data_IF_750697580576
#
_entry.id   IF_750697580576
#
_cell.length_a   1.000
_cell.length_b   1.000
_cell.length_c   1.000
_cell.angle_alpha   90.00
_cell.angle_beta   90.00
_cell.angle_gamma   90.00
#
_symmetry.space_group_name_H-M   'P 1'
#
loop_
_entity.id
_entity.type
_entity.pdbx_description
1 polymer ?
#
# COMPACT_ATOMS: atom_id res chain seq x y z
N UNK A 1 70.92 -13.14 -67.66
CA UNK A 1 69.87 -14.46 -67.52
C UNK A 1 69.37 -14.65 -65.99
N UNK A 2 67.83 -15.38 -66.13
CA UNK A 2 67.02 -15.87 -65.56
C UNK A 2 66.00 -15.11 -64.98
N UNK A 3 64.50 -15.47 -65.10
CA UNK A 3 63.77 -14.98 -64.89
C UNK A 3 62.67 -15.14 -63.45
N UNK A 4 61.41 -15.00 -63.26
CA UNK A 4 60.83 -15.40 -62.49
C UNK A 4 61.18 -15.68 -61.18
N UNK A 5 59.73 -14.89 -59.98
CA UNK A 5 58.42 -14.64 -60.25
C UNK A 5 58.08 -14.06 -58.79
N UNK A 6 56.70 -13.37 -59.26
CA UNK A 6 55.99 -12.57 -58.10
C UNK A 6 55.11 -13.89 -56.59
N UNK A 7 55.35 -13.13 -55.41
CA UNK A 7 53.86 -13.62 -55.11
C UNK A 7 53.15 -12.12 -54.27
N UNK A 8 51.86 -11.46 -54.31
CA UNK A 8 51.15 -10.60 -53.42
C UNK A 8 51.32 -11.63 -52.36
N UNK A 9 50.92 -10.55 -50.93
CA UNK A 9 50.29 -10.79 -49.72
C UNK A 9 50.03 -10.00 -48.80
N UNK A 10 49.47 -8.82 -48.38
CA UNK A 10 48.98 -8.45 -47.42
C UNK A 10 49.90 -7.73 -46.21
N UNK A 11 49.89 -5.90 -46.91
CA UNK A 11 50.46 -5.25 -45.50
C UNK A 11 48.57 -5.08 -44.78
N UNK A 12 48.85 -5.39 -43.63
CA UNK A 12 47.96 -4.75 -42.63
C UNK A 12 48.74 -4.53 -41.41
N UNK A 13 49.49 -2.99 -41.03
CA UNK A 13 49.85 -2.91 -39.79
C UNK A 13 48.58 -2.80 -38.58
N UNK A 14 48.55 -3.09 -38.08
CA UNK A 14 47.77 -3.35 -36.69
C UNK A 14 48.09 -1.86 -35.86
N UNK A 15 47.23 -0.55 -36.31
CA UNK A 15 46.85 0.31 -35.40
C UNK A 15 46.09 0.08 -34.27
N UNK A 16 46.24 -0.46 -32.95
CA UNK A 16 45.61 -0.54 -31.71
C UNK A 16 44.38 0.65 -31.86
N UNK A 17 43.08 0.42 -32.40
CA UNK A 17 42.23 1.23 -32.17
C UNK A 17 42.18 1.10 -30.43
N UNK A 18 42.44 2.05 -29.80
CA UNK A 18 41.76 2.27 -28.17
C UNK A 18 40.47 2.39 -28.51
N UNK A 19 39.56 1.84 -28.33
CA UNK A 19 37.98 2.85 -27.55
C UNK A 19 38.64 3.37 -26.53
N UNK A 20 38.36 4.71 -26.89
CA UNK A 20 37.37 5.99 -25.79
C UNK A 20 35.95 5.44 -25.79
N UNK A 21 36.21 4.45 -24.78
CA UNK A 21 34.60 4.23 -23.99
C UNK A 21 34.35 5.45 -23.27
N UNK A 22 33.70 6.47 -23.95
CA UNK A 22 33.06 7.64 -22.75
C UNK A 22 32.25 6.79 -21.96
N UNK A 23 32.01 6.78 -20.71
CA UNK A 23 31.14 6.07 -19.91
C UNK A 23 30.40 7.50 -19.89
N UNK A 24 29.39 7.26 -20.77
CA UNK A 24 28.11 8.22 -20.52
C UNK A 24 27.20 7.21 -19.32
N UNK A 25 27.71 7.54 -18.18
CA UNK A 25 27.07 7.59 -16.91
C UNK A 25 25.40 8.01 -16.90
N UNK A 26 24.55 7.43 -17.97
CA UNK A 26 23.65 6.86 -17.93
C UNK A 26 23.52 7.07 -16.57
N UNK A 27 22.97 7.77 -15.61
CA UNK A 27 21.99 7.41 -14.55
C UNK A 27 21.65 6.71 -14.24
N UNK A 28 21.95 5.36 -14.84
CA UNK A 28 20.15 4.24 -14.30
C UNK A 28 20.31 4.77 -12.82
N UNK A 29 19.13 5.40 -13.03
CA UNK A 29 18.51 5.62 -11.52
C UNK A 29 18.00 4.21 -11.02
N UNK A 30 19.04 3.58 -9.67
CA UNK A 30 18.77 2.96 -8.93
C UNK A 30 17.14 3.23 -8.85
N UNK A 31 15.91 1.91 -9.04
CA UNK A 31 14.71 2.27 -9.31
C UNK A 31 14.39 2.01 -7.54
N UNK A 32 14.12 2.90 -6.60
CA UNK A 32 14.19 2.20 -5.30
C UNK A 32 12.83 1.64 -5.17
N UNK A 33 13.33 0.29 -5.11
CA UNK A 33 11.72 -0.85 -4.67
C UNK A 33 10.93 -0.06 -3.88
N UNK A 34 9.80 0.10 -4.36
CA UNK A 34 8.75 0.71 -3.50
C UNK A 34 7.94 -0.80 -3.28
N UNK A 35 8.03 -0.57 -1.48
CA UNK A 35 7.51 -1.75 -0.73
C UNK A 35 6.49 -0.88 0.38
N UNK A 36 5.62 -1.67 0.59
CA UNK A 36 4.56 -1.62 1.79
C UNK A 36 5.04 -2.77 3.12
N UNK A 37 4.92 -2.16 4.14
CA UNK A 37 5.56 -2.97 5.35
C UNK A 37 4.29 -2.47 6.53
N UNK A 38 3.97 -3.53 7.11
CA UNK A 38 2.65 -3.67 7.71
C UNK A 38 3.25 -3.97 9.28
N UNK A 39 3.05 -3.00 10.35
CA UNK A 39 3.52 -3.22 11.90
C UNK A 39 2.50 -2.75 12.93
N UNK A 40 2.08 -3.86 13.95
CA UNK A 40 1.59 -3.56 15.20
C UNK A 40 2.19 -1.99 16.06
N UNK A 41 1.67 -1.22 16.09
CA UNK A 41 1.73 0.19 17.01
C UNK A 41 2.34 -0.02 17.94
N UNK A 42 1.20 -1.46 19.17
CA UNK A 42 1.31 -2.08 20.00
C UNK A 42 0.59 -0.85 21.20
N UNK A 43 -0.79 -0.33 20.43
CA UNK A 43 -1.18 0.47 20.86
C UNK A 43 -1.99 -0.02 22.10
N UNK A 44 -2.25 1.08 22.98
CA UNK A 44 -2.98 0.42 24.53
C UNK A 44 -4.39 1.23 24.78
N UNK A 45 -4.76 2.08 23.17
CA UNK A 45 -5.88 2.83 23.82
C UNK A 45 -7.17 2.29 23.74
N UNK A 46 -7.27 1.33 23.75
CA UNK A 46 -8.65 0.35 23.56
C UNK A 46 -8.54 -0.82 24.42
N UNK A 47 -9.53 -1.52 25.24
CA UNK A 47 -8.95 -2.64 26.37
C UNK A 47 -10.23 -3.73 25.74
N UNK A 48 -10.01 -4.43 25.85
CA UNK A 48 -10.71 -6.30 25.62
C UNK A 48 -12.31 -5.68 26.00
N UNK A 49 -13.33 -5.55 25.29
CA UNK A 49 -14.93 -5.58 25.95
C UNK A 49 -14.81 -3.89 25.94
N UNK A 50 -14.01 -3.63 25.57
CA UNK A 50 -14.70 -1.88 25.65
C UNK A 50 -15.58 -1.72 24.09
N UNK A 51 -16.53 -1.07 24.05
CA UNK A 51 -17.73 -0.43 23.51
C UNK A 51 -16.70 0.19 22.25
N UNK A 52 -17.12 -0.02 20.90
CA UNK A 52 -16.91 1.19 19.96
C UNK A 52 -17.55 2.47 19.96
N UNK A 53 -17.19 3.00 19.92
CA UNK A 53 -17.91 4.78 20.16
C UNK A 53 -19.08 4.61 19.31
N UNK A 54 -20.75 5.19 19.60
CA UNK A 54 -21.70 4.99 18.81
C UNK A 54 -22.22 4.04 18.28
N UNK A 55 -21.40 2.72 18.87
CA UNK A 55 -21.97 1.24 19.06
C UNK A 55 -21.72 0.33 20.21
N UNK A 56 -23.06 0.53 20.55
CA UNK A 56 -22.71 -0.40 21.51
C UNK A 56 -23.20 -2.04 22.03
N UNK A 57 -23.24 -1.84 20.58
CA UNK A 57 -23.15 -3.94 20.83
C UNK A 57 -21.83 -4.31 19.83
N UNK A 58 -20.78 -3.78 19.37
CA UNK A 58 -19.55 -3.96 19.18
C UNK A 58 -18.49 -3.10 19.89
N UNK A 59 -17.98 -4.37 20.20
CA UNK A 59 -16.60 -4.13 20.98
C UNK A 59 -15.56 -4.39 20.28
N UNK A 60 -14.49 -4.26 21.41
CA UNK A 60 -12.54 -4.03 20.93
C UNK A 60 -12.63 -5.86 21.70
N UNK A 61 -11.61 -6.47 20.92
CA UNK A 61 -11.28 -7.80 21.19
C UNK A 61 -9.89 -7.53 20.63
N UNK A 62 -8.80 -8.65 21.51
CA UNK A 62 -7.58 -8.76 21.09
C UNK A 62 -7.69 -9.66 19.85
N UNK A 63 -7.30 -9.57 18.53
CA UNK A 63 -7.02 -10.07 17.27
C UNK A 63 -6.04 -10.98 17.25
N UNK A 64 -4.74 -10.75 17.76
CA UNK A 64 -3.20 -10.77 18.27
C UNK A 64 -3.14 -12.00 17.37
N UNK A 65 -3.42 -13.15 17.68
CA UNK A 65 -3.45 -14.83 17.79
C UNK A 65 -4.18 -15.29 16.61
N UNK A 66 -5.54 -14.36 15.83
CA UNK A 66 -5.85 -14.83 14.66
C UNK A 66 -5.53 -13.96 13.40
N UNK A 67 -4.09 -13.00 13.48
CA UNK A 67 -3.90 -12.57 12.76
C UNK A 67 -2.48 -12.34 12.37
N UNK A 68 -2.10 -13.18 10.86
CA UNK A 68 -0.82 -13.30 10.79
C UNK A 68 -0.45 -12.31 9.71
N UNK A 69 0.50 -10.96 10.12
CA UNK A 69 0.86 -10.05 9.60
C UNK A 69 1.31 -10.78 8.58
N UNK A 70 2.40 -11.63 8.45
CA UNK A 70 3.48 -11.84 7.43
C UNK A 70 2.95 -12.34 5.77
N UNK A 71 1.54 -12.78 6.23
CA UNK A 71 0.27 -13.14 5.20
C UNK A 71 -0.23 -11.77 3.83
N UNK A 72 -0.17 -10.83 5.02
CA UNK A 72 -1.00 -9.67 4.76
C UNK A 72 0.09 -8.88 3.71
N UNK A 73 -0.76 -8.72 2.02
CA UNK A 73 0.16 -7.72 1.07
C UNK A 73 -0.76 -6.21 0.83
N UNK A 74 0.01 -5.31 0.67
CA UNK A 74 -0.76 -3.94 0.38
C UNK A 74 -0.35 -3.89 -0.64
N UNK A 75 -0.82 -4.38 -2.25
CA UNK A 75 -0.84 -4.05 -3.87
C UNK A 75 -0.87 -2.44 -3.82
N UNK A 76 -0.43 -1.46 -4.33
CA UNK A 76 -0.91 -0.32 -4.42
C UNK A 76 -0.13 -0.31 -5.66
N UNK A 77 -1.06 0.37 -6.57
CA UNK A 77 -1.52 0.83 -7.85
C UNK A 77 0.29 2.11 -7.92
N UNK A 78 0.99 2.34 -8.01
CA UNK A 78 1.93 3.47 -8.16
C UNK A 78 1.82 4.39 -9.11
N UNK A 79 0.95 4.07 -10.07
CA UNK A 79 0.40 4.87 -11.26
C UNK A 79 -0.92 5.84 -10.89
N UNK A 80 -1.24 5.55 -10.31
CA UNK A 80 -2.60 6.08 -9.29
C UNK A 80 -2.55 6.24 -7.88
N UNK A 81 -1.48 6.03 -7.36
CA UNK A 81 -1.44 6.17 -5.84
C UNK A 81 -0.25 7.83 -5.60
N UNK A 82 -1.04 8.91 -6.01
CA UNK A 82 -0.60 10.08 -5.84
C UNK A 82 -1.44 11.17 -5.51
N UNK A 83 -0.81 12.16 -4.86
CA UNK A 83 -1.77 13.50 -4.02
C UNK A 83 -3.04 13.71 -4.88
N UNK A 84 -2.62 14.00 -6.41
CA UNK A 84 -4.21 14.60 -7.43
C UNK A 84 -5.70 13.47 -7.46
N UNK A 85 -4.83 12.04 -6.80
CA UNK A 85 -6.42 11.22 -6.55
C UNK A 85 -6.38 11.21 -5.20
N UNK A 86 -5.95 11.55 -3.91
CA UNK A 86 -6.45 11.39 -2.34
C UNK A 86 -7.43 12.14 -2.61
N UNK A 87 -8.28 11.88 -1.59
CA UNK A 87 -9.65 12.43 -1.11
C UNK A 87 -9.18 13.43 -0.11
N UNK A 88 -9.88 14.62 -0.55
CA UNK A 88 -9.20 15.81 0.25
C UNK A 88 -10.91 15.88 1.10
N UNK A 89 -11.34 16.17 2.41
CA UNK A 89 -11.97 16.39 3.03
C UNK A 89 -11.87 17.64 4.46
N UNK A 90 -13.19 18.22 4.55
CA UNK A 90 -13.14 19.38 5.59
C UNK A 90 -13.09 18.15 7.17
N UNK A 91 -13.21 16.77 6.97
CA UNK A 91 -12.93 15.92 7.93
C UNK A 91 -11.26 15.34 8.20
N UNK A 92 -10.38 15.42 7.36
CA UNK A 92 -9.68 14.86 7.45
C UNK A 92 -8.81 15.69 8.44
N UNK A 93 -8.03 14.33 8.89
CA UNK A 93 -6.91 14.71 10.59
C UNK A 93 -6.11 16.08 9.98
N UNK A 94 -5.57 17.36 11.11
CA UNK A 94 -4.81 17.71 10.93
C UNK A 94 -3.26 17.72 10.13
N UNK A 95 -2.50 17.29 9.73
CA UNK A 95 -1.58 16.88 9.27
C UNK A 95 -1.74 15.64 8.26
N UNK A 96 -3.00 15.73 7.79
CA UNK A 96 -3.32 14.97 6.81
C UNK A 96 -2.73 15.08 5.40
N UNK A 97 -2.19 14.34 4.22
CA UNK A 97 -1.93 15.01 3.00
C UNK A 97 -3.39 14.72 2.33
N UNK A 98 -4.35 13.77 2.88
CA UNK A 98 -5.55 13.35 2.29
C UNK A 98 -5.78 12.00 3.02
N UNK A 99 -7.02 11.60 2.22
CA UNK A 99 -7.95 10.53 3.08
C UNK A 99 -7.84 9.37 1.75
N UNK A 100 -7.74 8.19 1.89
CA UNK A 100 -8.27 7.09 1.12
C UNK A 100 -9.48 6.56 1.86
N UNK A 101 -10.43 5.87 0.68
CA UNK A 101 -11.33 4.95 1.36
C UNK A 101 -10.71 3.63 1.11
N UNK A 102 -11.42 2.54 2.30
CA UNK A 102 -11.00 1.13 2.28
C UNK A 102 -12.81 0.45 2.19
N UNK A 103 -12.77 -0.61 1.17
CA UNK A 103 -13.67 -0.93 1.71
C UNK A 103 -13.57 -2.38 1.47
N UNK A 104 -14.29 -2.93 2.02
CA UNK A 104 -14.04 -4.82 1.96
C UNK A 104 -15.39 -5.42 1.07
N UNK A 105 -15.45 -6.24 0.25
CA UNK A 105 -16.59 -6.61 -0.57
C UNK A 105 -16.59 -8.29 -0.95
N UNK A 106 -17.29 -9.49 -1.37
CA UNK A 106 -16.84 -10.40 -1.39
C UNK A 106 -15.41 -10.82 -1.30
N UNK A 107 -15.05 -10.99 0.46
CA UNK A 107 -13.48 -10.92 0.70
C UNK A 107 -11.98 -10.32 -0.19
N UNK A 108 -12.51 -9.33 -1.05
CA UNK A 108 -11.58 -8.39 -1.50
C UNK A 108 -11.79 -7.18 -0.99
N UNK A 109 -10.30 -6.38 -0.65
CA UNK A 109 -10.03 -5.53 0.72
C UNK A 109 -9.88 -4.50 -0.55
N UNK A 110 -10.26 -2.95 -0.98
CA UNK A 110 -10.02 -2.67 -2.16
C UNK A 110 -9.66 -0.97 -1.34
N UNK A 111 -8.52 -0.22 -2.21
CA UNK A 111 -8.00 0.78 -1.61
C UNK A 111 -8.76 2.61 -2.66
N UNK A 112 -9.31 3.10 -2.49
CA UNK A 112 -10.38 4.11 -3.32
C UNK A 112 -9.87 5.40 -2.81
N UNK A 113 -9.44 6.34 -4.07
CA UNK A 113 -9.38 7.79 -3.97
C UNK A 113 -10.16 8.91 -4.21
N UNK A 114 -9.95 9.51 -4.97
CA UNK A 114 -11.45 10.54 -5.39
C UNK A 114 -12.56 10.13 -6.06
N UNK A 115 -13.45 9.84 -5.89
CA UNK A 115 -14.76 9.55 -6.55
C UNK A 115 -15.56 11.39 -7.46
N UNK A 116 -15.90 10.80 -8.43
CA UNK A 116 -16.54 11.92 -9.43
C UNK A 116 -17.76 11.68 -9.30
N UNK A 117 -18.35 10.39 -8.51
CA UNK A 117 -19.93 10.06 -7.80
C UNK A 117 -19.94 10.16 -6.24
N UNK A 118 -21.16 10.60 -5.42
CA UNK A 118 -21.48 10.23 -4.20
C UNK A 118 -21.27 8.86 -3.58
N UNK A 119 -20.35 8.01 -3.94
CA UNK A 119 -19.83 6.79 -3.87
C UNK A 119 -18.30 6.69 -3.61
N UNK A 120 -18.01 6.79 -2.19
CA UNK A 120 -16.42 6.47 -2.56
C UNK A 120 -15.93 5.14 -2.63
N UNK A 121 -16.24 4.10 -3.13
CA UNK A 121 -15.93 2.67 -3.79
C UNK A 121 -16.39 2.91 -5.00
N UNK A 122 -16.54 3.78 -5.91
CA UNK A 122 -16.64 4.10 -7.04
C UNK A 122 -15.45 4.87 -7.35
N UNK A 123 -14.54 5.45 -6.14
CA UNK A 123 -13.70 5.93 -6.44
C UNK A 123 -12.13 5.52 -7.59
N UNK A 124 -11.01 6.47 -8.09
CA UNK A 124 -9.78 5.70 -8.23
C UNK A 124 -9.49 4.59 -8.04
N UNK A 125 -9.20 3.29 -8.40
CA UNK A 125 -8.20 2.34 -7.57
C UNK A 125 -7.16 2.54 -7.32
N UNK A 126 -6.63 2.91 -6.19
CA UNK A 126 -5.12 2.97 -5.77
C UNK A 126 -4.52 1.51 -5.38
N UNK A 127 -5.14 0.52 -5.04
CA UNK A 127 -4.56 -0.65 -4.54
C UNK A 127 -5.88 -2.07 -4.22
N UNK A 128 -4.99 -2.39 -3.47
CA UNK A 128 -5.62 -3.25 -3.02
C UNK A 128 -5.45 -4.59 -1.52
N UNK A 129 -5.77 -4.65 -0.97
CA UNK A 129 -5.16 -5.58 0.30
C UNK A 129 -5.51 -7.21 0.41
N UNK A 130 -4.58 -8.26 0.02
CA UNK A 130 -4.59 -9.21 -0.21
C UNK A 130 -4.27 -10.40 1.36
N UNK A 131 -4.64 -11.38 1.56
CA UNK A 131 -4.03 -12.66 2.52
C UNK A 131 -4.99 -12.21 3.73
N UNK A 132 -5.76 -11.39 4.35
CA UNK A 132 -6.48 -11.17 5.21
C UNK A 132 -7.40 -12.79 5.53
N UNK A 133 -6.89 -12.98 6.71
CA UNK A 133 -7.69 -14.22 7.20
C UNK A 133 -9.50 -14.14 6.90
N UNK A 134 -10.03 -15.27 6.47
CA UNK A 134 -11.67 -15.13 6.26
C UNK A 134 -12.51 -14.49 7.35
N UNK A 135 -13.72 -13.91 7.15
CA UNK A 135 -14.31 -12.85 8.18
C UNK A 135 -13.36 -12.01 8.21
N UNK A 136 -12.26 -11.40 8.02
CA UNK A 136 -11.48 -10.44 7.84
C UNK A 136 -11.49 -8.64 6.98
N UNK A 137 -11.64 -8.16 7.64
CA UNK A 137 -11.68 -6.98 6.92
C UNK A 137 -10.85 -5.83 7.88
N UNK A 138 -10.34 -4.58 6.92
CA UNK A 138 -9.79 -3.87 7.39
C UNK A 138 -10.70 -2.18 7.48
N UNK A 139 -10.74 -1.48 8.61
CA UNK A 139 -11.45 -0.16 9.03
C UNK A 139 -10.54 0.94 9.59
N UNK A 140 -11.01 2.14 9.41
CA UNK A 140 -10.13 3.37 10.04
C UNK A 140 -9.84 3.06 11.40
N UNK A 141 -8.74 3.43 12.22
CA UNK A 141 -8.38 3.05 13.44
C UNK A 141 -8.91 3.88 14.51
N UNK A 142 -9.50 4.57 14.46
CA UNK A 142 -10.54 5.81 15.31
C UNK A 142 -12.02 5.51 15.24
N UNK A 143 -12.54 5.50 13.79
CA UNK A 143 -14.23 5.17 13.63
C UNK A 143 -14.09 3.89 13.00
N UNK A 144 -13.82 2.93 13.43
CA UNK A 144 -13.89 1.40 13.04
C UNK A 144 -15.40 1.46 12.13
N UNK A 145 -16.23 1.51 12.56
CA UNK A 145 -17.26 1.57 12.37
C UNK A 145 -18.00 2.75 11.39
N UNK A 146 -17.90 1.83 9.92
CA UNK A 146 -18.28 2.89 9.34
C UNK A 146 -20.29 2.66 8.75
N UNK A 147 -21.24 3.56 8.20
CA UNK A 147 -21.89 3.13 8.12
C UNK A 147 -23.07 1.96 8.21
N UNK A 148 -23.90 1.81 9.09
CA UNK A 148 -24.57 0.26 9.48
C UNK A 148 -23.19 -0.93 9.86
N UNK A 149 -22.43 -0.72 10.63
CA UNK A 149 -21.58 -1.60 11.13
C UNK A 149 -20.38 -2.35 10.06
N UNK A 150 -20.52 -1.74 9.07
CA UNK A 150 -19.93 -1.84 7.55
C UNK A 150 -18.06 -1.64 8.05
N UNK A 151 -17.40 -2.72 7.65
CA UNK A 151 -15.85 -2.79 7.73
C UNK A 151 -15.40 -1.76 6.41
N UNK A 152 -16.00 -0.53 6.27
CA UNK A 152 -15.10 0.11 5.33
C UNK A 152 -14.84 1.87 6.02
N UNK A 153 -14.25 3.08 5.63
CA UNK A 153 -13.99 3.66 5.76
C UNK A 153 -13.23 4.47 5.07
N UNK A 154 -13.31 6.54 5.73
CA UNK A 154 -11.91 7.17 5.37
C UNK A 154 -10.71 6.98 6.48
N UNK A 155 -9.67 7.07 5.70
CA UNK A 155 -8.54 6.36 6.52
C UNK A 155 -7.56 7.81 6.15
N UNK A 156 -7.20 8.71 6.71
CA UNK A 156 -5.86 9.73 6.99
C UNK A 156 -4.49 9.00 6.48
N UNK A 157 -4.29 9.42 5.52
CA UNK A 157 -2.57 9.11 5.23
C UNK A 157 -1.41 10.25 5.62
N UNK A 158 -0.59 10.31 6.00
CA UNK A 158 0.16 10.97 6.81
C UNK A 158 1.80 10.80 5.84
N UNK A 159 1.91 11.80 5.43
CA UNK A 159 4.16 11.93 4.82
C UNK A 159 4.80 11.99 6.39
N UNK A 160 5.54 11.11 5.94
CA UNK A 160 6.94 11.79 7.23
C UNK A 160 8.18 11.27 5.80
N UNK A 161 8.90 12.12 5.63
CA UNK A 161 10.18 12.28 4.25
C UNK A 161 9.22 11.49 3.23
N UNK A 162 9.82 10.48 2.67
CA UNK A 162 9.31 9.82 1.43
C UNK A 162 8.06 9.24 1.69
N UNK A 163 8.48 8.49 3.30
CA UNK A 163 7.17 7.54 3.83
C UNK A 163 5.66 8.48 3.16
N UNK A 164 4.65 7.12 2.92
CA UNK A 164 3.08 7.43 3.57
C UNK A 164 2.78 6.64 4.41
N UNK A 165 2.19 7.11 5.77
CA UNK A 165 1.43 6.04 6.71
C UNK A 165 -0.13 6.25 6.50
N UNK A 166 -0.34 5.12 7.15
CA UNK A 166 -1.89 5.36 7.46
C UNK A 166 -2.38 4.08 8.57
N UNK A 167 -3.22 4.35 9.11
CA UNK A 167 -3.49 3.80 10.26
C UNK A 167 -4.61 2.99 10.01
N UNK A 168 -5.25 1.47 10.38
CA UNK A 168 -5.90 0.72 10.62
C UNK A 168 -6.27 -0.12 12.06
N UNK A 169 -7.07 -0.34 11.98
CA UNK A 169 -8.04 -2.26 12.91
C UNK A 169 -8.31 -3.04 11.89
N UNK A 170 -8.24 -4.22 12.25
CA UNK A 170 -9.01 -5.10 11.66
C UNK A 170 -10.56 -5.62 12.05
N UNK A 171 -11.36 -5.30 11.48
CA UNK A 171 -13.26 -5.77 11.61
C UNK A 171 -13.30 -7.39 11.74
N UNK A 172 -13.58 -7.98 12.45
CA UNK A 172 -13.98 -9.24 12.20
C UNK A 172 -15.79 -9.71 12.02
N UNK A 173 -15.58 -10.43 11.23
CA UNK A 173 -17.15 -10.67 11.28
C UNK A 173 -17.73 -11.95 11.56
N UNK A 174 -18.64 -12.02 12.30
CA UNK A 174 -18.91 -13.17 13.31
C UNK A 174 -19.67 -13.96 12.80
N UNK A 175 -20.53 -14.01 11.78
CA UNK A 175 -21.62 -14.00 10.81
C UNK A 175 -23.02 -13.49 10.86
N UNK A 176 -23.81 -14.02 10.20
CA UNK A 176 -24.91 -13.94 10.32
C UNK A 176 -25.86 -13.04 11.59
N UNK A 177 -26.03 -11.72 11.66
CA UNK A 177 -26.80 -11.68 12.85
C UNK A 177 -26.19 -11.39 14.31
N UNK A 178 -24.56 -11.72 14.36
CA UNK A 178 -24.02 -11.52 15.30
C UNK A 178 -22.80 -10.44 15.16
N UNK A 179 -23.03 -9.17 16.22
CA UNK A 179 -22.40 -8.19 15.85
C UNK A 179 -20.80 -8.14 15.82
N UNK A 180 -20.16 -7.88 14.91
CA UNK A 180 -18.85 -7.79 14.55
C UNK A 180 -17.77 -7.27 15.76
N UNK A 181 -16.53 -7.45 15.90
CA UNK A 181 -15.38 -7.21 16.94
C UNK A 181 -14.22 -6.72 16.23
N UNK A 182 -13.85 -5.88 16.47
CA UNK A 182 -12.22 -4.64 16.27
C UNK A 182 -11.42 -5.08 17.14
N UNK A 183 -10.23 -5.06 16.33
CA UNK A 183 -9.26 -5.46 16.74
C UNK A 183 -9.06 -4.35 18.06
N UNK A 184 -8.72 -4.85 19.24
CA UNK A 184 -7.64 -3.75 20.18
C UNK A 184 -6.11 -2.75 19.84
N UNK A 185 -5.81 -3.62 18.82
CA UNK A 185 -4.09 -3.34 18.02
C UNK A 185 -4.46 -2.29 16.65
N UNK A 186 -3.64 -1.26 16.67
CA UNK A 186 -3.72 -0.58 15.79
C UNK A 186 -2.23 -0.80 14.90
N UNK A 187 -2.76 -1.18 13.82
CA UNK A 187 -1.36 -1.60 12.63
C UNK A 187 -1.21 0.45 11.97
N UNK A 188 -0.17 0.01 11.28
CA UNK A 188 0.27 0.72 10.54
C UNK A 188 0.71 -0.01 9.23
N UNK A 189 0.11 0.85 7.84
CA UNK A 189 0.95 0.81 6.59
C UNK A 189 1.74 1.56 6.18
N UNK A 190 3.43 1.52 6.48
CA UNK A 190 4.41 2.32 5.70
C UNK A 190 4.73 2.04 4.11
N UNK A 191 4.20 2.64 3.00
CA UNK A 191 4.44 2.51 1.74
C UNK A 191 6.47 3.61 1.45
N UNK A 192 6.80 3.02 0.46
CA UNK A 192 8.28 3.09 0.80
C UNK A 192 9.20 3.41 -0.83
#
# INVERSE_FOLDING_TARGET
>A
MKKILFSLGGVITSFAAVPFVAASCSKESEQKERKVVVADLNDKSKKVGDKVDKHDKVTYQDLSESINLDGITVDIDWSMFKSGNFIVSKYKKEGSIGQIFISTYNGKTTIHGKSNTNKPFEGVLLGTITGLPKNFAITNAENPIYKEGKSSGFIDLFKEGDKIKFKFRFHKYNGKGTDPNISTQVFEATIE
#
